data_IF_806634794047
#
_entry.id   IF_806634794047
#
_cell.length_a   1.000
_cell.length_b   1.000
_cell.length_c   1.000
_cell.angle_alpha   90.00
_cell.angle_beta   90.00
_cell.angle_gamma   90.00
#
_symmetry.space_group_name_H-M   'P 1'
#
loop_
_entity.id
_entity.type
_entity.pdbx_description
1 polymer ?
#
# COMPACT_ATOMS: atom_id res chain seq x y z
N UNK A 1 -19.18 12.96 3.59
CA UNK A 1 -17.95 12.43 3.07
C UNK A 1 -17.11 11.29 3.05
N UNK A 2 -17.55 10.44 2.31
CA UNK A 2 -17.23 8.60 2.91
C UNK A 2 -16.16 8.89 2.75
N UNK A 3 -14.83 7.81 3.78
CA UNK A 3 -14.20 7.72 4.32
C UNK A 3 -14.01 6.07 3.97
N UNK A 4 -12.57 5.85 3.07
CA UNK A 4 -12.73 4.00 3.51
C UNK A 4 -11.38 4.50 3.92
N UNK A 5 -10.98 3.05 5.27
CA UNK A 5 -10.40 2.77 5.39
C UNK A 5 -9.56 1.35 4.95
N UNK A 6 -8.06 1.64 4.77
CA UNK A 6 -7.26 0.97 3.58
C UNK A 6 -6.17 0.09 4.66
N UNK A 7 -6.07 -0.76 4.87
CA UNK A 7 -4.82 -1.86 5.91
C UNK A 7 -3.94 -2.31 5.07
N UNK A 8 -2.90 -2.41 5.07
CA UNK A 8 -1.58 -3.57 4.50
C UNK A 8 -1.79 -5.11 4.16
N UNK A 9 -3.12 -5.55 5.22
CA UNK A 9 -3.17 -6.79 5.19
C UNK A 9 -4.02 -7.16 3.99
N UNK A 10 -4.77 -5.80 3.15
CA UNK A 10 -5.66 -6.05 2.11
C UNK A 10 -4.96 -6.49 0.82
N UNK A 11 -3.31 -5.80 0.78
CA UNK A 11 -2.20 -6.17 -0.48
C UNK A 11 -1.62 -7.16 -0.29
N UNK A 12 -1.81 -8.37 0.76
CA UNK A 12 -0.22 -8.80 1.09
C UNK A 12 -0.82 -10.09 0.52
N UNK A 13 -0.25 -10.63 -0.17
CA UNK A 13 -0.85 -12.07 -0.62
C UNK A 13 -0.97 -13.25 0.44
N UNK A 14 -0.29 -13.12 1.55
CA UNK A 14 -0.37 -14.37 2.31
C UNK A 14 -1.28 -14.32 3.81
N UNK A 15 -1.95 -13.12 3.54
CA UNK A 15 -2.86 -12.21 4.57
C UNK A 15 -4.13 -13.54 4.16
N UNK A 16 -5.13 -13.44 5.21
CA UNK A 16 -6.63 -13.81 5.03
C UNK A 16 -7.59 -12.85 4.72
N UNK A 17 -6.85 -11.84 5.19
CA UNK A 17 -7.75 -10.40 5.37
C UNK A 17 -7.63 -9.75 3.82
N UNK A 18 -7.05 -9.86 2.95
CA UNK A 18 -6.77 -10.21 1.47
C UNK A 18 -7.96 -9.20 1.04
N UNK A 19 -8.10 -8.16 0.25
CA UNK A 19 -9.51 -7.78 -0.61
C UNK A 19 -9.32 -7.90 -1.98
N UNK A 20 -7.97 -8.30 -2.36
CA UNK A 20 -7.49 -7.97 -4.38
C UNK A 20 -6.76 -9.45 -4.23
N UNK A 21 -7.01 -9.63 -5.90
CA UNK A 21 -6.52 -11.09 -6.16
C UNK A 21 -4.87 -11.01 -5.90
N UNK A 22 -4.61 -12.47 -5.82
CA UNK A 22 -3.12 -12.96 -5.52
C UNK A 22 -2.09 -12.71 -6.20
N UNK A 23 -2.65 -12.09 -7.76
CA UNK A 23 -1.40 -11.97 -8.28
C UNK A 23 -1.10 -10.52 -8.55
N UNK A 24 -2.17 -9.96 -8.60
CA UNK A 24 -1.98 -8.56 -8.09
C UNK A 24 -1.51 -7.93 -6.42
N UNK A 25 -1.01 -8.87 -5.84
CA UNK A 25 -0.76 -8.70 -4.16
C UNK A 25 0.83 -8.74 -4.57
N UNK A 26 1.30 -8.02 -3.64
CA UNK A 26 2.62 -8.28 -2.61
C UNK A 26 3.09 -8.82 -1.39
N UNK A 27 4.34 -9.67 -1.58
CA UNK A 27 4.31 -10.00 0.02
C UNK A 27 4.73 -9.27 0.77
N UNK A 28 4.27 -9.46 2.19
CA UNK A 28 4.54 -8.07 3.03
C UNK A 28 4.92 -6.78 2.82
N UNK A 29 3.17 -6.25 2.45
CA UNK A 29 3.60 -4.85 2.25
C UNK A 29 3.94 -3.77 3.43
N UNK A 30 4.57 -2.88 3.33
CA UNK A 30 4.73 -2.01 4.66
C UNK A 30 3.72 -0.99 4.22
N UNK A 31 3.62 -0.47 5.38
CA UNK A 31 2.73 0.52 5.16
C UNK A 31 3.40 2.15 4.90
N UNK A 32 4.42 2.18 4.88
CA UNK A 32 5.48 3.10 4.05
C UNK A 32 5.40 2.75 2.70
N UNK A 33 5.57 1.64 1.62
CA UNK A 33 5.14 1.09 0.75
C UNK A 33 3.79 1.36 0.12
N UNK A 34 2.58 1.28 0.77
CA UNK A 34 1.49 1.65 0.42
C UNK A 34 1.41 3.22 0.51
N UNK A 35 2.07 4.04 1.36
CA UNK A 35 1.63 5.32 1.68
C UNK A 35 2.00 6.11 0.18
N UNK A 36 3.85 5.39 0.01
CA UNK A 36 4.56 6.26 -1.54
C UNK A 36 3.44 5.90 -2.22
N UNK A 37 2.99 4.99 -2.67
CA UNK A 37 2.26 4.15 -3.42
C UNK A 37 0.55 5.15 -3.63
N UNK A 38 0.29 5.41 -2.82
CA UNK A 38 -0.56 6.12 -2.24
C UNK A 38 -0.48 7.86 -3.22
N UNK A 39 0.68 8.54 -2.52
CA UNK A 39 1.14 9.50 -3.17
C UNK A 39 1.19 9.56 -4.00
N UNK A 40 2.00 8.30 -4.97
CA UNK A 40 2.07 8.77 -6.69
C UNK A 40 0.99 9.06 -7.33
N UNK A 41 -0.16 8.48 -6.99
CA UNK A 41 -1.57 7.94 -7.17
C UNK A 41 -2.42 9.49 -6.88
N UNK A 42 -1.45 10.35 -6.70
CA UNK A 42 -2.13 12.00 -5.78
C UNK A 42 -3.36 11.74 -5.14
N UNK A 43 -3.50 10.57 -4.40
CA UNK A 43 -4.66 10.41 -3.38
C UNK A 43 -5.13 11.29 -2.26
N UNK A 44 -5.82 11.51 -1.82
CA UNK A 44 -6.19 12.15 -0.72
C UNK A 44 -6.67 11.30 0.52
N UNK A 45 -5.66 11.10 1.35
CA UNK A 45 -5.80 10.34 2.61
C UNK A 45 -4.70 10.45 3.90
N UNK A 46 -5.63 10.04 4.74
CA UNK A 46 -4.81 10.38 6.19
C UNK A 46 -3.70 9.12 6.62
N UNK A 47 -2.80 9.07 7.16
CA UNK A 47 -1.67 8.01 7.50
C UNK A 47 -2.12 8.27 9.62
N UNK A 48 -2.35 6.91 9.35
CA UNK A 48 -2.48 6.55 11.02
C UNK A 48 -1.57 5.21 11.58
N UNK A 49 -0.39 5.91 11.71
CA UNK A 49 0.80 5.26 11.50
C UNK A 49 0.78 4.02 12.87
N UNK A 50 0.02 4.07 13.82
CA UNK A 50 -0.17 3.49 14.91
C UNK A 50 -1.54 2.68 15.45
N UNK A 51 -2.28 2.92 14.01
CA UNK A 51 -3.76 1.87 13.80
C UNK A 51 -3.27 0.35 13.51
N UNK A 52 -4.02 -0.21 13.81
CA UNK A 52 -4.16 -2.16 13.42
C UNK A 52 -4.99 -2.27 12.66
N UNK A 53 -4.92 -3.57 11.96
CA UNK A 53 -6.10 -3.95 11.48
C UNK A 53 -6.57 -5.29 13.04
N UNK A 54 -7.54 -5.57 13.26
CA UNK A 54 -8.05 -6.04 14.10
C UNK A 54 -8.01 -7.41 14.60
N UNK A 55 -7.94 -8.13 12.85
CA UNK A 55 -6.89 -9.37 12.84
C UNK A 55 -5.82 -9.29 12.40
N UNK A 56 -4.79 -8.46 12.51
CA UNK A 56 -3.91 -8.93 12.15
C UNK A 56 -2.67 -7.29 13.16
N UNK A 57 -2.88 -7.25 14.30
CA UNK A 57 -2.30 -6.05 15.50
C UNK A 57 -0.69 -6.45 15.38
N UNK A 58 -0.04 -7.32 14.33
CA UNK A 58 1.62 -7.13 15.08
C UNK A 58 2.14 -6.32 13.36
N UNK A 59 0.64 -5.84 12.02
CA UNK A 59 1.10 -5.37 10.73
C UNK A 59 0.34 -3.75 11.39
N UNK A 60 1.71 -2.58 11.78
CA UNK A 60 0.74 -1.27 11.92
C UNK A 60 0.52 -0.46 10.64
N UNK A 61 -0.32 0.87 10.88
CA UNK A 61 -0.71 0.85 9.36
C UNK A 61 -1.69 1.13 9.22
N UNK A 62 -2.99 2.08 9.18
CA UNK A 62 -4.06 2.39 8.41
C UNK A 62 -3.87 4.01 7.38
N UNK A 63 -4.88 3.52 6.91
CA UNK A 63 -4.84 5.05 5.79
C UNK A 63 -6.46 5.33 5.60
N UNK A 64 -6.78 6.30 5.94
CA UNK A 64 -8.11 6.84 5.94
C UNK A 64 -8.14 7.70 4.40
N UNK A 65 -8.81 7.24 3.28
CA UNK A 65 -9.05 7.82 2.10
C UNK A 65 -10.39 8.37 1.84
N UNK A 66 -9.88 9.33 1.46
CA UNK A 66 -11.63 10.61 1.07
C UNK A 66 -11.97 9.89 -0.12
N UNK A 67 -13.09 9.24 -0.28
CA UNK A 67 -13.82 9.23 -1.91
C UNK A 67 -14.63 10.50 -1.95
N UNK A 68 -13.99 11.39 -2.90
CA UNK A 68 -15.02 12.23 -3.78
C UNK A 68 -15.89 11.77 -4.38
N UNK A 69 -17.14 12.56 -4.30
CA UNK A 69 -18.40 11.50 -5.04
C UNK A 69 -18.25 11.97 -6.75
N UNK A 70 -17.59 12.76 -6.93
CA UNK A 70 -16.90 13.09 -7.83
C UNK A 70 -16.27 12.06 -8.77
N UNK A 71 -15.23 11.51 -8.61
CA UNK A 71 -14.64 10.29 -8.57
C UNK A 71 -15.41 9.28 -8.12
N UNK A 72 -15.99 8.47 -9.02
CA UNK A 72 -17.14 7.13 -8.65
C UNK A 72 -16.47 5.95 -8.70
N UNK A 73 -14.75 5.94 -8.31
CA UNK A 73 -14.09 5.01 -8.49
C UNK A 73 -15.13 4.43 -7.03
N UNK A 74 -15.25 3.25 -7.26
CA UNK A 74 -16.00 1.98 -6.14
C UNK A 74 -14.69 1.98 -5.81
N UNK A 75 -15.13 1.44 -3.97
CA UNK A 75 -13.92 0.59 -3.45
C UNK A 75 -12.97 -0.11 -3.84
N UNK A 76 -13.63 -0.99 -4.71
CA UNK A 76 -12.74 -2.02 -4.97
C UNK A 76 -11.81 -1.49 -6.33
N UNK A 77 -12.45 -0.42 -6.93
CA UNK A 77 -11.38 -0.10 -8.20
C UNK A 77 -10.60 0.69 -7.53
N UNK A 78 -10.35 1.72 -6.35
CA UNK A 78 -9.68 2.29 -5.72
C UNK A 78 -8.15 1.27 -5.31
N UNK A 79 -8.97 -0.28 -4.60
CA UNK A 79 -8.12 -0.97 -3.77
C UNK A 79 -7.42 -1.50 -5.17
N UNK A 80 -7.87 -1.80 -6.41
CA UNK A 80 -6.77 -2.41 -7.43
C UNK A 80 -5.83 -1.55 -7.62
N UNK A 81 -6.07 -0.06 -7.72
CA UNK A 81 -5.03 1.01 -8.36
C UNK A 81 -3.84 0.91 -7.43
N UNK A 82 -4.76 0.85 -6.36
CA UNK A 82 -3.11 1.31 -5.27
C UNK A 82 -2.30 -0.25 -5.10
N UNK A 83 -3.11 -1.92 -5.30
CA UNK A 83 -2.09 -2.68 -5.92
C UNK A 83 -1.34 -2.48 -6.91
N UNK A 84 -2.03 -2.40 -8.00
CA UNK A 84 -1.34 -1.87 -9.30
C UNK A 84 0.09 -1.15 -8.64
N UNK A 85 0.11 0.00 -8.33
CA UNK A 85 0.89 1.40 -8.25
C UNK A 85 1.97 0.76 -7.18
N UNK A 86 1.52 -0.55 -5.75
CA UNK A 86 2.56 -1.25 -4.91
C UNK A 86 3.33 -2.15 -5.98
N UNK A 87 2.78 -2.93 -7.14
CA UNK A 87 3.75 -3.88 -7.68
C UNK A 87 4.44 -3.48 -8.92
N UNK A 88 4.03 -1.95 -9.23
CA UNK A 88 4.81 -1.26 -10.35
C UNK A 88 6.33 -0.80 -9.63
N UNK A 89 5.99 -0.28 -8.24
CA UNK A 89 7.12 0.19 -8.02
C UNK A 89 8.26 -1.05 -6.96
N UNK A 90 7.38 -2.33 -6.43
CA UNK A 90 8.49 -3.24 -5.96
C UNK A 90 8.87 -3.69 -7.31
N UNK A 91 8.69 -4.05 -8.63
CA UNK A 91 9.28 -4.32 -9.88
C UNK A 91 10.42 -3.59 -10.32
N UNK A 92 10.14 -2.25 -10.32
CA UNK A 92 11.24 -0.80 -10.13
C UNK A 92 12.07 -0.74 -9.60
N UNK A 93 12.01 -1.36 -8.40
CA UNK A 93 12.87 -1.49 -7.25
C UNK A 93 14.23 -2.97 -7.70
N UNK A 94 13.58 -3.96 -8.03
CA UNK A 94 13.98 -4.98 -8.21
C UNK A 94 15.17 -4.89 -9.56
N UNK A 95 14.25 -4.22 -10.38
CA UNK A 95 14.83 -3.86 -12.09
C UNK A 95 16.44 -2.69 -11.95
N UNK A 96 16.55 -2.24 -10.80
CA UNK A 96 17.64 -1.41 -10.82
C UNK A 96 19.33 -2.01 -9.44
N UNK A 97 20.21 -1.77 -10.29
CA UNK A 97 21.15 -2.80 -9.69
C UNK A 97 21.83 -2.36 -8.15
N UNK A 98 21.55 -3.47 -7.57
CA UNK A 98 22.51 -3.28 -5.89
C UNK A 98 23.85 -2.20 -6.80
N UNK A 99 23.78 -1.38 -6.04
CA UNK A 99 25.44 -0.31 -6.55
C UNK A 99 25.69 -0.44 -5.19
N UNK A 100 26.88 -1.06 -4.82
CA UNK A 100 27.57 -1.78 -3.49
C UNK A 100 28.03 -0.23 -2.82
N UNK A 101 27.48 0.28 -1.68
CA UNK A 101 28.55 1.51 -1.66
C UNK A 101 29.09 0.67 -0.81
N UNK A 102 30.83 1.47 -1.06
CA UNK A 102 32.43 1.38 -0.71
C UNK A 102 32.38 1.82 -0.11
N UNK A 103 32.11 1.05 1.14
CA UNK A 103 32.25 2.14 2.83
C UNK A 103 33.94 2.37 2.76
N UNK A 104 34.13 3.80 2.79
CA UNK A 104 35.30 4.56 3.46
C UNK A 104 35.20 4.83 4.74
N UNK A 105 36.31 3.71 5.24
CA UNK A 105 36.23 3.41 6.41
C UNK A 105 37.65 5.00 6.47
N UNK A 106 37.63 5.68 7.42
CA UNK A 106 38.01 6.58 7.57
C UNK A 106 38.63 6.62 9.28
#
# INVERSE_FOLDING_TARGET
MKTLAVYPTYFDKDSQKRKVRKDTCVSNPTAEEIKTAMESMKLTFNYEKEKRHPASPLLPGRFSVSLEPEHALSKRALLLSISAALLEKRNKTEALPKNKQQRKRT
#
